data_IF_919536809878
#
_entry.id   IF_919536809878
#
_cell.length_a   1.000
_cell.length_b   1.000
_cell.length_c   1.000
_cell.angle_alpha   90.00
_cell.angle_beta   90.00
_cell.angle_gamma   90.00
#
_symmetry.space_group_name_H-M   'P 1'
#
loop_
_entity.id
_entity.type
_entity.pdbx_description
1 polymer ?
#
# COMPACT_ATOMS: atom_id res chain seq x y z
N UNK A 1 30.74 39.64 -17.32
CA UNK A 1 30.03 39.92 -15.97
C UNK A 1 28.33 39.43 -16.48
N UNK A 2 28.19 39.79 -17.36
CA UNK A 2 26.51 39.05 -17.69
C UNK A 2 26.46 37.77 -17.90
N UNK A 3 27.78 36.77 -17.73
CA UNK A 3 27.71 34.94 -17.71
C UNK A 3 27.83 34.84 -16.56
N UNK A 4 27.82 35.72 -15.40
CA UNK A 4 27.99 35.33 -13.88
C UNK A 4 26.87 35.89 -13.37
N UNK A 5 25.93 36.77 -13.84
CA UNK A 5 24.47 37.03 -13.66
C UNK A 5 23.72 36.31 -14.08
N UNK A 6 24.11 35.11 -15.33
CA UNK A 6 23.21 33.88 -15.47
C UNK A 6 23.34 32.98 -14.89
N UNK A 7 24.28 32.74 -14.82
CA UNK A 7 25.11 31.64 -13.63
C UNK A 7 24.36 32.12 -12.38
N UNK A 8 24.13 32.29 -11.91
CA UNK A 8 23.47 32.83 -10.61
C UNK A 8 21.79 33.20 -9.88
N UNK A 9 21.49 33.67 -11.25
CA UNK A 9 20.03 33.68 -11.80
C UNK A 9 19.67 32.11 -11.78
N UNK A 10 20.29 31.35 -12.86
CA UNK A 10 20.11 29.56 -12.97
C UNK A 10 20.22 29.20 -11.42
N UNK A 11 21.27 29.01 -10.66
CA UNK A 11 22.02 28.67 -9.26
C UNK A 11 20.70 28.86 -8.86
N UNK A 12 20.13 30.43 -8.46
CA UNK A 12 18.66 30.94 -7.57
C UNK A 12 17.11 30.34 -8.02
N UNK A 13 17.47 29.99 -9.52
CA UNK A 13 16.19 29.68 -10.41
C UNK A 13 15.91 27.82 -9.92
N UNK A 14 17.14 27.20 -10.23
CA UNK A 14 16.76 25.89 -9.30
C UNK A 14 17.03 25.67 -7.89
N UNK A 15 17.15 26.83 -7.56
CA UNK A 15 16.46 26.38 -5.50
C UNK A 15 15.50 26.78 -5.76
N UNK A 16 14.42 27.49 -6.96
CA UNK A 16 13.11 27.82 -6.43
C UNK A 16 12.30 26.79 -7.17
N UNK A 17 12.69 25.90 -7.48
CA UNK A 17 11.95 24.20 -7.97
C UNK A 17 11.54 23.80 -6.91
N UNK A 18 10.52 23.82 -6.29
CA UNK A 18 10.26 22.43 -5.28
C UNK A 18 10.20 21.23 -5.71
N UNK A 19 11.27 20.88 -5.30
CA UNK A 19 11.71 19.10 -5.13
C UNK A 19 10.60 18.17 -4.93
N UNK A 20 10.08 17.54 -6.39
CA UNK A 20 9.45 16.56 -6.62
C UNK A 20 9.66 14.69 -5.93
N UNK A 21 8.85 14.21 -4.58
CA UNK A 21 9.58 13.20 -4.52
C UNK A 21 8.33 12.13 -4.72
N UNK A 22 8.26 10.94 -5.47
CA UNK A 22 7.23 10.70 -5.18
C UNK A 22 7.89 9.02 -4.53
N UNK A 23 7.36 8.55 -3.32
CA UNK A 23 7.65 7.51 -2.46
C UNK A 23 6.98 6.23 -2.88
N UNK A 24 7.36 5.10 -3.54
CA UNK A 24 6.17 4.09 -3.74
C UNK A 24 6.99 2.65 -3.12
N UNK A 25 6.76 2.23 -2.07
CA UNK A 25 7.93 1.50 -1.25
C UNK A 25 6.80 0.33 -1.11
N UNK A 26 6.70 -0.59 -1.13
CA UNK A 26 6.28 -2.00 -0.84
C UNK A 26 6.23 -2.57 0.67
N UNK A 27 5.57 -3.27 1.10
CA UNK A 27 5.43 -3.89 2.22
C UNK A 27 6.74 -5.07 2.94
N UNK A 28 6.93 -4.27 4.30
CA UNK A 28 7.99 -5.16 4.71
C UNK A 28 7.11 -6.32 5.22
N UNK A 29 7.55 -7.61 4.69
CA UNK A 29 6.41 -8.59 5.16
C UNK A 29 6.99 -8.71 6.57
N UNK A 30 5.37 -8.86 7.53
CA UNK A 30 5.69 -9.53 8.69
C UNK A 30 6.30 -7.95 10.21
N UNK A 31 6.65 -6.84 9.22
CA UNK A 31 6.67 -5.56 9.43
C UNK A 31 6.49 -4.62 9.74
N UNK A 32 6.09 -4.08 8.53
CA UNK A 32 5.66 -2.44 8.26
C UNK A 32 4.91 -2.96 6.92
N UNK A 33 3.97 -2.50 6.59
CA UNK A 33 2.74 -2.07 5.84
C UNK A 33 3.14 -0.90 4.82
N UNK A 34 2.75 -1.19 3.37
CA UNK A 34 3.11 -0.04 2.20
C UNK A 34 3.39 1.41 2.62
N UNK A 35 1.99 1.59 3.25
CA UNK A 35 1.66 2.93 3.89
C UNK A 35 3.02 3.33 4.71
N UNK A 36 2.34 2.34 5.30
CA UNK A 36 4.12 2.69 6.92
C UNK A 36 4.92 2.97 6.42
N UNK A 37 5.98 2.48 5.91
CA UNK A 37 6.42 2.26 5.03
C UNK A 37 7.55 3.40 4.46
N UNK A 38 6.29 4.16 3.30
CA UNK A 38 5.86 5.14 3.12
C UNK A 38 5.77 5.89 3.76
N UNK A 39 5.22 6.44 4.52
CA UNK A 39 5.01 7.46 5.32
C UNK A 39 6.24 8.20 6.40
N UNK A 40 7.31 6.76 6.83
CA UNK A 40 8.28 6.96 7.83
C UNK A 40 9.06 7.29 6.59
N UNK A 41 9.40 7.39 5.07
CA UNK A 41 9.95 7.78 4.02
C UNK A 41 9.90 8.96 3.72
N UNK A 42 9.13 9.63 3.79
CA UNK A 42 8.08 10.76 3.67
C UNK A 42 8.72 11.63 4.96
N UNK A 43 8.62 11.29 5.99
CA UNK A 43 9.05 12.21 7.11
C UNK A 43 10.24 12.26 7.36
N UNK A 44 11.31 11.45 6.82
CA UNK A 44 12.60 11.63 7.03
C UNK A 44 13.14 12.34 5.47
N UNK A 45 12.30 12.54 4.26
CA UNK A 45 12.77 13.38 3.21
C UNK A 45 12.57 14.82 3.81
N UNK A 46 11.05 14.94 4.45
CA UNK A 46 10.91 16.63 4.92
C UNK A 46 11.80 16.79 5.92
N UNK A 47 12.15 15.67 6.81
CA UNK A 47 13.35 16.55 7.50
C UNK A 47 14.83 17.12 6.70
N UNK A 48 14.93 15.89 6.00
CA UNK A 48 15.92 17.06 5.23
C UNK A 48 15.98 17.68 4.22
N UNK A 49 14.60 17.80 3.42
CA UNK A 49 14.09 18.55 2.87
C UNK A 49 12.64 19.03 2.74
N UNK A 50 12.51 20.67 3.75
CA UNK A 50 11.49 20.68 4.54
C UNK A 50 10.21 20.98 3.29
N UNK A 51 11.05 21.67 2.29
CA UNK A 51 10.19 21.95 0.99
C UNK A 51 9.84 21.16 0.17
N UNK A 52 10.53 20.09 -0.03
CA UNK A 52 10.17 18.89 -0.61
C UNK A 52 8.27 18.65 -0.66
N UNK A 53 7.98 18.57 -1.77
CA UNK A 53 6.37 18.16 -2.43
C UNK A 53 6.44 16.37 -2.25
N UNK A 54 6.10 15.61 -1.31
CA UNK A 54 6.08 14.41 -1.37
C UNK A 54 4.71 13.40 -1.46
N UNK A 55 4.91 12.66 -2.08
CA UNK A 55 3.44 11.91 -2.34
C UNK A 55 3.99 10.49 -1.92
N UNK A 56 3.41 10.04 -1.17
CA UNK A 56 3.16 8.50 -0.48
C UNK A 56 1.99 7.58 -1.81
N UNK A 57 1.97 7.08 -2.47
CA UNK A 57 2.00 6.37 -3.42
C UNK A 57 2.01 4.39 -2.83
N UNK A 58 1.02 3.85 -2.06
CA UNK A 58 1.35 2.81 -1.79
C UNK A 58 1.23 1.14 -2.66
N UNK A 59 2.00 0.78 -2.80
CA UNK A 59 2.13 -0.53 -3.66
C UNK A 59 2.31 -1.69 -3.34
N UNK A 60 1.91 -2.66 -4.11
CA UNK A 60 1.39 -3.99 -4.22
C UNK A 60 1.75 -5.23 -4.96
N UNK A 61 2.40 -6.32 -5.02
CA UNK A 61 2.58 -7.22 -6.23
C UNK A 61 1.90 -8.23 -6.24
N UNK A 62 0.43 -7.87 -5.79
CA UNK A 62 -0.73 -9.26 -5.80
C UNK A 62 -0.64 -10.21 -3.89
N UNK A 63 0.28 -9.83 -3.41
CA UNK A 63 0.46 -10.10 -2.12
C UNK A 63 -0.42 -9.28 -1.06
N UNK A 64 0.26 -9.25 0.34
CA UNK A 64 -0.70 -8.92 1.58
C UNK A 64 -1.09 -7.43 0.96
N UNK A 65 -2.45 -7.00 1.16
CA UNK A 65 -2.17 -5.45 1.32
C UNK A 65 -2.29 -4.83 -0.20
N UNK A 66 -2.53 -5.47 -1.00
CA UNK A 66 -2.95 -5.08 -2.50
C UNK A 66 -4.55 -4.18 -2.81
N UNK A 67 -5.28 -4.84 -1.87
CA UNK A 67 -6.50 -4.20 -1.76
C UNK A 67 -7.01 -2.70 -1.40
N UNK A 68 -5.90 -2.89 -0.35
CA UNK A 68 -5.67 -1.56 0.88
C UNK A 68 -5.17 -0.78 -0.03
N UNK A 69 -4.39 -0.65 -1.26
CA UNK A 69 -2.91 0.32 -1.54
C UNK A 69 -4.06 0.61 -3.12
N UNK A 70 -4.51 -0.07 -3.34
CA UNK A 70 -5.85 -0.20 -4.56
C UNK A 70 -7.09 0.78 -4.51
N UNK A 71 -7.64 0.33 -3.15
CA UNK A 71 -8.88 1.27 -2.92
C UNK A 71 -8.47 2.63 -2.67
N UNK A 72 -7.08 3.08 -1.80
CA UNK A 72 -6.24 4.45 -1.79
C UNK A 72 -5.91 4.77 -3.01
N UNK A 73 -5.30 4.44 -4.00
CA UNK A 73 -5.08 4.83 -5.52
C UNK A 73 -6.37 4.97 -6.30
N UNK A 74 -7.19 4.55 -6.01
CA UNK A 74 -8.26 4.26 -7.33
C UNK A 74 -9.41 5.25 -6.44
N UNK A 75 -9.58 5.66 -5.12
CA UNK A 75 -11.07 5.92 -4.84
C UNK A 75 -12.00 4.51 -4.14
N UNK A 76 -11.45 3.65 -4.43
CA UNK A 76 -12.44 2.23 -3.85
C UNK A 76 -12.74 2.60 -2.51
N UNK A 77 -13.99 1.92 -2.48
CA UNK A 77 -14.63 1.29 -0.80
C UNK A 77 -14.21 0.23 0.04
N UNK A 78 -13.62 0.16 1.22
CA UNK A 78 -13.67 -1.06 1.86
C UNK A 78 -14.62 -1.42 1.95
N UNK A 79 -15.49 -2.87 1.80
CA UNK A 79 -16.29 -3.85 2.35
C UNK A 79 -15.94 -4.44 3.56
N UNK A 80 -16.12 -4.79 4.75
CA UNK A 80 -15.56 -6.12 5.63
C UNK A 80 -17.12 -6.74 5.72
N UNK A 81 -16.56 -8.01 5.47
CA UNK A 81 -17.51 -9.28 6.12
C UNK A 81 -16.63 -10.70 6.98
N UNK A 82 -17.54 -11.54 7.01
CA UNK A 82 -16.83 -12.18 7.79
C UNK A 82 -17.29 -13.78 6.96
N UNK A 83 -15.92 -14.58 6.41
CA UNK A 83 -16.41 -15.71 5.46
C UNK A 83 -15.86 -16.79 6.24
N UNK A 84 -15.98 -18.14 5.80
CA UNK A 84 -15.34 -19.31 6.40
C UNK A 84 -14.06 -19.40 6.04
N UNK A 85 -12.94 -19.35 6.96
CA UNK A 85 -11.85 -19.19 6.88
C UNK A 85 -11.34 -20.65 6.27
N UNK A 86 -9.72 -21.17 6.16
CA UNK A 86 -9.64 -21.97 5.76
C UNK A 86 -9.36 -23.41 6.87
N UNK A 87 -9.24 -23.30 8.02
CA UNK A 87 -10.12 -24.79 9.01
C UNK A 87 -11.70 -24.44 8.85
N UNK A 88 -12.55 -24.00 8.49
CA UNK A 88 -13.79 -23.83 8.24
C UNK A 88 -14.06 -23.10 9.86
N UNK A 89 -13.55 -22.15 10.26
CA UNK A 89 -14.09 -21.58 11.09
C UNK A 89 -13.97 -19.98 10.55
N UNK A 90 -15.13 -19.02 11.41
CA UNK A 90 -15.27 -17.77 10.78
C UNK A 90 -13.94 -16.96 10.55
N UNK A 91 -13.72 -16.22 9.85
CA UNK A 91 -12.68 -15.35 9.80
C UNK A 91 -13.25 -13.64 9.48
N UNK A 92 -12.72 -12.56 9.53
CA UNK A 92 -12.93 -11.08 8.93
C UNK A 92 -12.17 -11.65 8.12
N UNK A 93 -12.71 -10.76 6.66
CA UNK A 93 -11.96 -10.46 5.27
C UNK A 93 -12.51 -9.38 5.02
N UNK A 94 -12.50 -8.78 3.86
CA UNK A 94 -12.31 -7.58 2.94
C UNK A 94 -12.08 -7.23 1.84
N UNK A 95 -13.29 -7.03 1.27
CA UNK A 95 -12.69 -6.82 -0.61
C UNK A 95 -12.77 -4.55 -0.51
N UNK A 96 -11.95 -4.19 -1.78
CA UNK A 96 -12.14 -3.25 -2.65
C UNK A 96 -13.07 -3.44 -3.30
N UNK A 97 -14.24 -2.10 -3.47
CA UNK A 97 -14.77 -1.63 -4.60
C UNK A 97 -14.87 -0.26 -5.05
N UNK A 98 -14.93 -0.73 -6.74
CA UNK A 98 -14.47 0.78 -7.25
C UNK A 98 -16.07 0.61 -7.97
N UNK A 99 -16.93 1.65 -7.28
CA UNK A 99 -18.15 1.72 -7.65
C UNK A 99 -18.58 2.28 -9.51
N UNK A 100 -17.10 3.27 -9.70
CA UNK A 100 -16.97 3.87 -11.06
C UNK A 100 -16.98 2.55 -12.06
N UNK A 101 -15.97 1.87 -11.52
CA UNK A 101 -15.41 0.74 -12.78
C UNK A 101 -16.37 -0.51 -12.34
N UNK A 102 -17.67 -0.54 -11.60
CA UNK A 102 -18.18 -1.57 -11.25
C UNK A 102 -17.12 -2.90 -11.18
N UNK A 103 -15.83 -2.89 -10.18
CA UNK A 103 -15.02 -3.58 -10.01
C UNK A 103 -14.46 -4.30 -8.82
N UNK A 104 -14.94 -5.50 -8.13
CA UNK A 104 -14.35 -5.97 -6.75
C UNK A 104 -12.74 -6.42 -6.88
N UNK A 105 -12.28 -5.75 -5.79
CA UNK A 105 -10.59 -6.07 -5.72
C UNK A 105 -10.57 -7.22 -4.21
N UNK A 106 -10.35 -8.14 -4.64
CA UNK A 106 -10.28 -9.14 -3.25
C UNK A 106 -9.13 -9.83 -3.47
N UNK A 107 -8.53 -9.90 -2.08
CA UNK A 107 -7.56 -10.47 -1.67
C UNK A 107 -7.57 -11.64 -1.12
N UNK A 108 -7.57 -12.89 -1.25
CA UNK A 108 -7.58 -14.46 -0.66
C UNK A 108 -6.76 -14.71 0.38
N UNK A 109 -5.53 -13.85 0.86
CA UNK A 109 -4.98 -14.17 1.63
C UNK A 109 -5.91 -13.53 3.45
N UNK A 110 -6.84 -12.69 2.75
CA UNK A 110 -7.63 -12.07 3.99
C UNK A 110 -8.61 -13.59 4.33
N UNK A 111 -9.01 -14.32 3.29
CA UNK A 111 -9.71 -15.46 4.03
C UNK A 111 -9.31 -16.68 3.76
N UNK A 112 -8.20 -17.17 3.66
CA UNK A 112 -7.53 -18.14 3.29
C UNK A 112 -6.10 -18.20 3.23
N UNK A 113 -5.72 -17.04 3.85
CA UNK A 113 -4.21 -17.04 3.56
C UNK A 113 -3.21 -17.80 5.09
N UNK A 114 -1.98 -17.92 4.77
CA UNK A 114 -1.37 -18.75 5.65
C UNK A 114 -0.99 -18.39 7.34
N UNK A 115 -1.31 -16.60 7.41
CA UNK A 115 -1.19 -16.21 8.67
C UNK A 115 -2.91 -16.34 9.67
N UNK A 116 -3.52 -16.78 8.94
CA UNK A 116 -5.20 -17.23 9.87
C UNK A 116 -4.71 -18.75 10.26
N UNK A 117 -3.68 -19.57 9.92
CA UNK A 117 -3.58 -20.79 10.43
C UNK A 117 -1.91 -21.02 11.16
N UNK A 118 -2.05 -21.48 12.71
CA UNK A 118 -1.28 -21.50 13.62
C UNK A 118 -0.22 -22.66 13.31
N UNK A 119 0.93 -22.42 13.71
CA UNK A 119 2.32 -23.38 13.11
C UNK A 119 1.17 -24.20 13.33
N UNK A 120 1.02 -25.12 14.36
CA UNK A 120 1.36 -26.47 14.71
C UNK A 120 -0.09 -26.95 14.11
N UNK A 121 -1.58 -26.14 13.53
CA UNK A 121 -2.36 -26.55 12.28
C UNK A 121 -2.15 -26.57 11.07
N UNK A 122 -0.83 -26.08 10.29
CA UNK A 122 -0.29 -26.07 8.84
C UNK A 122 0.13 -27.39 8.88
N UNK A 123 -1.43 -28.01 7.70
CA UNK A 123 -1.54 -29.15 7.27
C UNK A 123 -1.24 -29.12 6.13
N UNK A 124 -0.28 -29.89 4.53
CA UNK A 124 -0.70 -29.19 3.07
C UNK A 124 -2.16 -29.75 2.68
N UNK A 125 -2.89 -30.79 3.57
CA UNK A 125 -4.21 -31.34 3.05
C UNK A 125 -5.27 -30.75 3.27
N UNK A 126 -5.24 -29.80 4.15
CA UNK A 126 -6.59 -29.37 4.79
C UNK A 126 -6.60 -27.61 4.32
N UNK A 127 -6.82 -27.12 2.89
CA UNK A 127 -7.70 -25.71 2.70
C UNK A 127 -9.22 -25.40 2.66
N UNK A 128 -10.04 -25.82 2.99
CA UNK A 128 -11.37 -25.33 2.52
C UNK A 128 -11.13 -23.82 1.19
N UNK A 129 -12.07 -24.14 0.24
CA UNK A 129 -11.95 -22.64 -0.75
C UNK A 129 -13.75 -22.33 -0.19
N UNK A 130 -13.43 -20.92 0.41
CA UNK A 130 -14.07 -20.28 0.09
C UNK A 130 -16.08 -20.78 0.35
N UNK A 131 -16.94 -20.52 1.33
CA UNK A 131 -18.49 -20.37 0.90
C UNK A 131 -18.41 -19.24 1.85
N UNK A 132 -18.94 -18.41 1.03
CA UNK A 132 -20.02 -17.20 1.55
C UNK A 132 -21.21 -17.37 1.82
N UNK A 133 -21.51 -17.19 3.13
CA UNK A 133 -23.10 -16.89 3.58
C UNK A 133 -23.56 -15.92 2.89
#
# INVERSE_FOLDING_TARGET
MIHWIYHKINSVIRRLEIMKVVVAIDSFKGSLTSIEAGMAAKEGILKAHPDANVVVKPLADGGEGTTDALIAGLGGERIDLTVTGPLGTPVNAHYGYLAEKNTAILEMATAAGIILVRESEKKSTYCNHLRCR
#
